data_IF_243128005810
#
_entry.id   IF_243128005810
#
_cell.length_a   1.000
_cell.length_b   1.000
_cell.length_c   1.000
_cell.angle_alpha   90.00
_cell.angle_beta   90.00
_cell.angle_gamma   90.00
#
_symmetry.space_group_name_H-M   'P 1'
#
loop_
_entity.id
_entity.type
_entity.pdbx_description
1 polymer ?
#
# COMPACT_ATOMS: atom_id res chain seq x y z
N UNK A 1 21.85 -18.76 22.04
CA UNK A 1 22.70 -19.21 20.82
C UNK A 1 22.84 -20.40 21.18
N UNK A 2 21.63 -22.02 20.31
CA UNK A 2 22.04 -22.88 20.45
C UNK A 2 22.67 -23.82 19.49
N UNK A 3 24.32 -24.18 20.12
CA UNK A 3 24.99 -25.08 18.45
C UNK A 3 24.52 -25.79 18.10
N UNK A 4 23.53 -26.39 17.49
CA UNK A 4 22.84 -27.64 17.45
C UNK A 4 22.08 -27.33 15.70
N UNK A 5 22.34 -26.17 14.90
CA UNK A 5 21.55 -26.61 13.83
C UNK A 5 22.10 -25.53 12.25
N UNK A 6 23.79 -26.25 12.45
CA UNK A 6 23.91 -25.99 10.89
C UNK A 6 24.88 -26.79 10.55
N UNK A 7 23.89 -28.33 10.59
CA UNK A 7 24.42 -29.34 9.77
C UNK A 7 23.60 -28.54 8.10
N UNK A 8 24.57 -28.74 6.89
CA UNK A 8 23.74 -28.63 5.89
C UNK A 8 22.59 -29.56 5.54
N UNK A 9 21.54 -28.98 5.44
CA UNK A 9 20.71 -29.71 4.97
C UNK A 9 20.37 -30.18 3.58
N UNK A 10 20.06 -31.29 3.27
CA UNK A 10 20.14 -31.80 1.59
C UNK A 10 19.36 -31.10 0.96
N UNK A 11 19.25 -31.15 -0.12
CA UNK A 11 18.07 -30.72 -1.42
C UNK A 11 17.03 -31.44 -1.37
N UNK A 12 17.08 -32.51 -1.09
CA UNK A 12 15.56 -33.58 -0.67
C UNK A 12 14.88 -32.80 0.58
N UNK A 13 15.97 -32.91 1.83
CA UNK A 13 15.17 -32.36 2.90
C UNK A 13 14.49 -31.11 2.85
N UNK A 14 15.24 -30.05 2.06
CA UNK A 14 14.87 -28.58 1.93
C UNK A 14 13.28 -28.86 0.55
N UNK A 15 13.46 -29.50 -0.27
CA UNK A 15 11.78 -29.63 -0.84
C UNK A 15 10.98 -30.64 -0.25
N UNK A 16 11.31 -31.72 0.78
CA UNK A 16 10.52 -31.92 1.93
C UNK A 16 9.70 -31.25 3.02
N UNK A 17 10.62 -30.49 3.06
CA UNK A 17 10.05 -29.07 4.12
C UNK A 17 9.50 -28.09 3.47
N UNK A 18 8.93 -28.11 2.21
CA UNK A 18 8.42 -27.58 1.36
C UNK A 18 6.69 -27.91 0.95
N UNK A 19 5.40 -27.47 1.39
CA UNK A 19 4.28 -27.90 0.55
C UNK A 19 4.95 -27.67 -0.78
N UNK A 20 4.52 -28.63 -1.86
CA UNK A 20 4.69 -28.85 -3.07
C UNK A 20 3.21 -29.63 -3.49
N UNK A 21 2.59 -28.45 -4.39
CA UNK A 21 1.28 -29.37 -5.40
C UNK A 21 1.60 -29.46 -6.96
N UNK A 22 1.15 -30.58 -7.41
CA UNK A 22 1.17 -30.26 -9.20
C UNK A 22 -0.25 -31.05 -9.69
N UNK A 23 -0.15 -30.32 -10.51
CA UNK A 23 -1.56 -30.36 -11.37
C UNK A 23 -1.35 -29.94 -12.52
N UNK A 24 -1.78 -30.46 -13.57
CA UNK A 24 -2.25 -30.58 -14.82
C UNK A 24 -3.50 -30.29 -15.56
N UNK A 25 -3.04 -29.10 -16.38
CA UNK A 25 -4.38 -28.12 -16.61
C UNK A 25 -4.08 -27.48 -17.97
N UNK A 26 -4.79 -27.74 -18.91
CA UNK A 26 -4.84 -27.25 -20.41
C UNK A 26 -3.91 -27.92 -21.07
N UNK A 27 -3.32 -28.91 -20.95
CA UNK A 27 -2.23 -29.54 -21.23
C UNK A 27 -1.02 -29.40 -20.35
N UNK A 28 -0.52 -28.44 -19.76
CA UNK A 28 0.60 -27.78 -18.43
C UNK A 28 0.75 -28.40 -17.65
N UNK A 29 1.82 -29.19 -17.01
CA UNK A 29 1.91 -29.55 -15.30
C UNK A 29 2.34 -28.29 -14.74
N UNK A 30 1.54 -27.92 -13.87
CA UNK A 30 2.06 -26.58 -13.04
C UNK A 30 2.54 -27.18 -11.52
N UNK A 31 3.82 -27.14 -11.54
CA UNK A 31 4.17 -27.31 -9.89
C UNK A 31 4.07 -26.32 -8.89
N UNK A 32 3.59 -26.48 -8.22
CA UNK A 32 3.56 -25.42 -6.95
C UNK A 32 4.16 -25.57 -5.95
N UNK A 33 4.69 -24.75 -5.72
CA UNK A 33 5.64 -24.93 -4.27
C UNK A 33 5.76 -23.61 -3.88
N UNK A 34 5.06 -23.86 -2.43
CA UNK A 34 4.64 -22.94 -1.08
C UNK A 34 5.66 -22.69 -0.70
N UNK A 35 5.91 -20.96 -0.24
CA UNK A 35 6.97 -20.50 -0.02
C UNK A 35 6.68 -19.60 1.24
N UNK A 36 7.37 -19.77 2.30
CA UNK A 36 7.75 -18.75 3.24
C UNK A 36 8.41 -17.55 3.73
N UNK A 37 7.80 -16.11 3.01
CA UNK A 37 8.38 -14.96 2.53
C UNK A 37 9.49 -14.27 3.33
N UNK A 38 9.61 -15.42 4.59
CA UNK A 38 10.91 -14.53 5.12
C UNK A 38 11.62 -15.51 5.52
N UNK A 39 11.67 -17.31 4.11
CA UNK A 39 12.78 -18.08 5.08
C UNK A 39 13.66 -18.20 3.82
N UNK A 40 15.27 -18.27 4.60
CA UNK A 40 16.40 -18.44 3.60
C UNK A 40 15.89 -19.81 2.87
N UNK A 41 15.75 -21.04 3.76
CA UNK A 41 15.33 -22.32 3.30
C UNK A 41 14.38 -22.17 2.01
N UNK A 42 13.17 -21.51 1.95
CA UNK A 42 12.58 -21.09 1.19
C UNK A 42 12.79 -20.86 0.05
N UNK A 43 13.61 -20.27 -0.31
CA UNK A 43 14.99 -19.26 -1.00
C UNK A 43 15.72 -20.86 -1.31
N UNK A 44 16.22 -21.43 -0.94
CA UNK A 44 17.43 -22.69 -1.04
C UNK A 44 16.39 -23.65 -1.56
N UNK A 45 15.07 -24.02 -1.47
CA UNK A 45 13.99 -24.97 -2.02
C UNK A 45 14.26 -24.45 -3.63
N UNK A 46 13.96 -23.13 -3.87
CA UNK A 46 13.72 -22.44 -5.04
C UNK A 46 14.70 -23.39 -6.15
N UNK A 47 15.88 -23.35 -5.73
CA UNK A 47 17.12 -23.74 -6.47
C UNK A 47 17.60 -25.12 -6.20
N UNK A 48 16.93 -25.65 -5.33
CA UNK A 48 16.79 -27.43 -5.27
C UNK A 48 16.16 -27.90 -6.42
N UNK A 49 14.70 -27.24 -6.51
CA UNK A 49 13.84 -27.48 -7.38
C UNK A 49 14.06 -27.49 -9.07
N UNK A 50 14.64 -26.15 -9.51
CA UNK A 50 15.47 -25.95 -10.42
C UNK A 50 16.75 -26.47 -10.97
N UNK A 51 17.07 -27.01 -9.82
CA UNK A 51 18.42 -28.06 -10.55
C UNK A 51 17.93 -29.54 -10.81
N UNK A 52 16.68 -29.94 -9.96
CA UNK A 52 16.45 -31.12 -9.79
C UNK A 52 15.53 -31.69 -10.92
N UNK A 53 14.54 -30.57 -11.19
CA UNK A 53 13.56 -30.46 -12.19
C UNK A 53 13.81 -29.52 -13.85
N UNK A 54 13.78 -30.07 -15.07
CA UNK A 54 13.72 -29.38 -15.80
C UNK A 54 12.33 -28.34 -16.08
N UNK A 55 12.34 -27.09 -16.20
CA UNK A 55 10.96 -26.03 -16.65
C UNK A 55 11.10 -25.59 -17.98
N UNK A 56 10.08 -25.27 -18.22
CA UNK A 56 9.99 -24.46 -19.36
C UNK A 56 9.52 -23.07 -19.31
N UNK A 57 8.91 -22.71 -18.10
CA UNK A 57 8.88 -21.48 -17.52
C UNK A 57 8.72 -21.35 -15.97
N UNK A 58 8.96 -20.21 -15.61
CA UNK A 58 9.36 -20.08 -14.25
C UNK A 58 8.32 -18.93 -13.85
N UNK A 59 6.54 -19.27 -13.15
CA UNK A 59 5.74 -17.66 -12.60
C UNK A 59 6.54 -17.78 -10.76
N UNK A 60 5.79 -16.99 -10.51
CA UNK A 60 6.18 -15.85 -8.71
C UNK A 60 5.00 -15.13 -9.21
N UNK A 61 4.77 -15.30 -7.37
CA UNK A 61 3.83 -14.29 -7.14
C UNK A 61 4.37 -12.88 -6.69
N UNK A 62 4.59 -12.64 -7.57
CA UNK A 62 4.53 -10.71 -7.98
C UNK A 62 3.59 -10.11 -9.33
N UNK A 63 3.54 -9.12 -8.98
CA UNK A 63 2.94 -8.23 -9.84
C UNK A 63 4.43 -7.28 -10.27
N UNK A 64 3.88 -6.81 -11.62
CA UNK A 64 5.03 -6.12 -12.46
C UNK A 64 5.88 -5.01 -11.89
N UNK A 65 5.45 -4.31 -10.81
CA UNK A 65 5.99 -3.44 -10.13
C UNK A 65 6.26 -3.89 -8.94
N UNK A 66 6.02 -4.81 -8.42
CA UNK A 66 6.81 -5.37 -7.14
C UNK A 66 8.14 -6.22 -7.84
N UNK A 67 8.14 -7.01 -9.36
CA UNK A 67 9.03 -7.44 -9.72
C UNK A 67 10.03 -6.68 -10.34
N UNK A 68 9.64 -5.37 -10.53
CA UNK A 68 10.81 -4.66 -11.10
C UNK A 68 11.11 -3.51 -9.59
N UNK A 69 10.70 -3.32 -8.81
CA UNK A 69 11.01 -2.96 -7.59
C UNK A 69 12.41 -3.97 -6.49
N UNK A 70 11.82 -5.44 -6.88
CA UNK A 70 12.89 -6.06 -6.57
C UNK A 70 14.23 -6.37 -7.40
N UNK A 71 14.01 -5.96 -8.49
CA UNK A 71 15.35 -6.21 -9.49
C UNK A 71 16.31 -4.72 -9.66
N UNK A 72 15.51 -3.71 -9.05
CA UNK A 72 15.86 -2.62 -9.27
C UNK A 72 15.46 -1.75 -8.03
N UNK A 73 15.92 -1.74 -6.51
CA UNK A 73 15.27 -1.22 -5.40
C UNK A 73 15.20 0.17 -5.90
N UNK A 74 16.35 0.39 -6.48
CA UNK A 74 16.45 2.26 -6.12
C UNK A 74 15.77 2.90 -8.04
N UNK A 75 14.80 2.00 -8.45
CA UNK A 75 14.54 2.88 -9.38
C UNK A 75 12.66 3.33 -8.86
N UNK A 76 12.54 2.75 -7.52
CA UNK A 76 11.60 3.63 -7.19
C UNK A 76 11.28 5.39 -6.58
N UNK A 77 13.19 5.54 -6.41
CA UNK A 77 13.73 6.72 -6.58
C UNK A 77 13.40 7.83 -7.89
N UNK A 78 13.04 7.04 -8.91
CA UNK A 78 12.83 8.14 -10.26
C UNK A 78 11.22 7.67 -10.21
N UNK A 79 10.22 7.71 -9.56
CA UNK A 79 8.60 8.21 -9.78
C UNK A 79 8.78 9.80 -9.59
N UNK A 80 8.12 10.14 -10.65
CA UNK A 80 7.66 11.34 -11.01
C UNK A 80 6.40 11.79 -9.46
N UNK A 81 7.39 12.73 -8.78
CA UNK A 81 6.40 12.94 -7.42
C UNK A 81 5.04 13.91 -7.72
N UNK A 82 5.39 14.81 -8.51
CA UNK A 82 4.11 15.65 -9.24
C UNK A 82 3.42 14.66 -9.43
N UNK A 83 3.36 13.52 -10.59
CA UNK A 83 2.12 12.75 -10.81
C UNK A 83 1.44 12.13 -9.54
N UNK A 84 2.62 11.11 -8.79
CA UNK A 84 1.65 10.75 -7.52
C UNK A 84 1.07 12.15 -6.70
N UNK A 85 1.18 13.00 -6.19
CA UNK A 85 0.61 14.00 -5.78
C UNK A 85 -0.92 14.65 -6.23
N UNK A 86 -0.71 14.93 -7.80
CA UNK A 86 -2.22 14.89 -8.62
C UNK A 86 -2.99 14.06 -8.71
N UNK A 87 -2.30 12.75 -8.44
CA UNK A 87 -3.43 11.41 -8.80
C UNK A 87 -3.55 11.25 -7.60
N UNK A 88 -3.08 11.66 -6.58
CA UNK A 88 -3.77 11.28 -4.75
C UNK A 88 -3.18 10.13 -4.36
N UNK A 89 -2.09 9.48 -4.56
CA UNK A 89 -1.45 8.02 -4.59
C UNK A 89 -0.81 8.70 -3.14
N UNK A 90 -0.26 9.99 -2.91
CA UNK A 90 0.44 10.39 -1.35
C UNK A 90 0.55 9.50 -0.65
N UNK A 91 -0.72 8.82 -0.08
CA UNK A 91 -0.62 8.03 0.98
C UNK A 91 -0.20 6.80 0.47
N UNK A 92 0.11 5.99 -0.41
CA UNK A 92 -0.20 4.73 -1.13
C UNK A 92 1.52 4.60 -0.85
N UNK A 93 2.44 5.14 -1.23
CA UNK A 93 3.77 5.84 -2.02
C UNK A 93 4.19 5.83 -0.09
N UNK A 94 3.87 6.85 0.66
CA UNK A 94 4.17 6.96 2.14
C UNK A 94 4.11 5.80 3.03
N UNK A 95 2.87 5.23 2.78
CA UNK A 95 2.29 3.30 3.73
C UNK A 95 3.26 2.08 3.02
N UNK A 96 4.38 2.77 1.28
CA UNK A 96 4.64 1.73 1.07
C UNK A 96 6.23 2.04 1.07
N UNK A 97 6.44 3.49 1.50
CA UNK A 97 7.83 3.45 2.43
C UNK A 97 8.26 3.06 4.08
N UNK A 98 6.64 3.55 4.40
CA UNK A 98 6.75 3.06 6.03
C UNK A 98 7.27 1.22 5.91
N UNK A 99 6.22 0.76 5.23
CA UNK A 99 5.98 -0.34 5.06
C UNK A 99 7.60 -0.93 4.68
N UNK A 100 8.44 -0.51 3.73
CA UNK A 100 9.67 -0.87 3.38
C UNK A 100 10.76 -0.67 4.44
N UNK A 101 10.09 0.57 5.54
CA UNK A 101 10.86 0.61 6.77
C UNK A 101 10.96 -0.36 7.77
N UNK A 102 9.54 -0.48 7.85
CA UNK A 102 8.85 -2.06 9.05
C UNK A 102 10.08 -3.13 8.50
N UNK A 103 9.51 -3.64 7.06
CA UNK A 103 10.43 -5.04 6.49
C UNK A 103 11.68 -4.40 7.16
N UNK A 104 12.60 -3.70 6.84
CA UNK A 104 13.80 -3.91 6.71
C UNK A 104 14.41 -4.12 7.72
N UNK A 105 13.78 -3.40 8.76
CA UNK A 105 13.94 -3.33 10.57
C UNK A 105 13.93 -4.81 10.62
N UNK A 106 13.04 -5.59 10.42
CA UNK A 106 12.64 -6.92 10.25
C UNK A 106 13.90 -7.85 9.63
N UNK A 107 14.12 -7.29 8.63
CA UNK A 107 15.10 -8.13 7.53
C UNK A 107 17.06 -8.11 8.51
N UNK A 108 16.98 -6.35 9.01
CA UNK A 108 18.56 -5.97 9.88
C UNK A 108 18.51 -7.14 11.30
N UNK A 109 17.13 -7.21 11.67
CA UNK A 109 16.72 -7.59 13.21
C UNK A 109 17.01 -9.82 13.18
N UNK A 110 16.26 -9.89 11.93
CA UNK A 110 16.41 -11.25 11.92
C UNK A 110 17.26 -11.94 10.64
N UNK A 111 17.97 -11.07 9.78
CA UNK A 111 19.09 -11.54 9.52
C UNK A 111 18.61 -11.70 7.92
N UNK A 112 17.21 -11.56 7.79
CA UNK A 112 16.33 -12.52 6.57
C UNK A 112 16.02 -11.44 5.62
N UNK A 113 16.04 -11.50 4.33
CA UNK A 113 16.10 -10.45 3.33
C UNK A 113 14.42 -11.18 2.67
N UNK A 114 13.67 -9.73 2.92
CA UNK A 114 12.32 -10.04 2.77
C UNK A 114 11.72 -10.54 1.26
N UNK A 115 11.27 -11.17 0.62
CA UNK A 115 11.09 -12.15 -0.69
C UNK A 115 12.05 -12.55 -1.25
N UNK A 116 13.39 -13.06 -0.49
CA UNK A 116 14.29 -13.76 -1.22
C UNK A 116 13.91 -14.82 -2.11
N UNK A 117 12.97 -15.55 -1.63
CA UNK A 117 12.81 -16.40 -2.48
C UNK A 117 12.04 -16.22 -3.98
N UNK A 118 11.34 -15.22 -3.98
CA UNK A 118 10.99 -14.47 -5.50
C UNK A 118 12.21 -13.98 -6.12
N UNK A 119 12.64 -13.21 -5.50
CA UNK A 119 14.20 -13.03 -6.44
C UNK A 119 15.32 -13.95 -6.51
N UNK A 120 15.55 -15.18 -5.70
CA UNK A 120 15.63 -16.26 -6.16
C UNK A 120 15.42 -16.63 -7.39
N UNK A 121 14.04 -17.29 -7.58
CA UNK A 121 13.28 -17.59 -8.56
C UNK A 121 13.50 -17.11 -10.31
N UNK A 122 13.22 -15.57 -9.97
CA UNK A 122 13.71 -14.57 -10.73
C UNK A 122 15.46 -14.56 -11.29
N UNK A 123 16.43 -14.59 -10.15
CA UNK A 123 17.43 -14.58 -11.03
C UNK A 123 18.28 -16.04 -11.39
N UNK A 124 17.66 -17.10 -11.35
CA UNK A 124 17.91 -18.78 -11.41
C UNK A 124 17.26 -18.88 -12.98
N UNK A 125 16.04 -18.25 -12.83
CA UNK A 125 15.44 -18.46 -14.24
C UNK A 125 15.92 -18.00 -15.09
N UNK A 126 15.95 -16.35 -14.97
CA UNK A 126 17.26 -15.24 -15.71
C UNK A 126 18.56 -16.59 -16.13
N UNK A 127 19.44 -16.45 -14.55
CA UNK A 127 20.48 -17.68 -15.67
C UNK A 127 20.98 -18.73 -16.57
N UNK A 128 19.29 -19.10 -16.18
CA UNK A 128 18.74 -20.10 -17.41
C UNK A 128 17.73 -19.90 -18.24
N UNK A 129 17.95 -18.99 -18.88
CA UNK A 129 17.00 -18.49 -19.60
C UNK A 129 15.57 -18.96 -20.37
N UNK A 130 14.93 -18.94 -19.14
CA UNK A 130 13.22 -19.50 -18.82
C UNK A 130 12.73 -18.30 -18.71
N UNK A 131 11.79 -18.32 -19.28
CA UNK A 131 10.54 -17.23 -19.28
C UNK A 131 10.01 -16.92 -18.25
N UNK A 132 9.78 -15.97 -17.72
CA UNK A 132 9.64 -15.22 -15.94
C UNK A 132 7.82 -15.26 -16.12
N UNK A 133 6.89 -15.75 -15.71
CA UNK A 133 5.75 -15.19 -15.81
C UNK A 133 5.12 -14.24 -14.08
N UNK A 134 4.74 -13.36 -14.05
CA UNK A 134 4.09 -12.76 -13.21
C UNK A 134 3.20 -12.94 -12.99
N UNK A 135 2.47 -13.45 -12.09
CA UNK A 135 1.24 -14.14 -11.86
C UNK A 135 0.46 -13.34 -10.79
N UNK A 136 0.92 -12.57 -9.99
CA UNK A 136 -0.01 -11.65 -8.65
C UNK A 136 -0.38 -10.51 -9.39
N UNK A 137 -1.67 -10.07 -8.32
CA UNK A 137 -2.36 -8.84 -8.85
C UNK A 137 -1.61 -7.48 -8.04
N UNK A 138 -1.71 -6.72 -8.98
CA UNK A 138 -1.84 -5.03 -8.12
C UNK A 138 -1.58 -5.07 -6.92
N UNK A 139 -0.99 -4.61 -6.03
CA UNK A 139 -0.85 -4.34 -4.86
C UNK A 139 -1.58 -3.34 -4.07
N UNK A 140 -1.94 -2.26 -5.05
CA UNK A 140 -2.72 -0.96 -4.92
C UNK A 140 -4.25 -1.42 -4.80
N UNK A 141 -4.27 -2.35 -6.34
CA UNK A 141 -5.76 -2.91 -6.65
C UNK A 141 -6.07 -3.62 -5.05
N UNK A 142 -5.16 -4.30 -4.89
CA UNK A 142 -5.60 -5.47 -3.78
C UNK A 142 -6.07 -4.67 -2.40
N UNK A 143 -5.26 -3.86 -1.88
CA UNK A 143 -5.28 -2.71 -0.93
C UNK A 143 -6.71 -2.15 -1.47
N UNK A 144 -7.36 -1.05 -1.99
CA UNK A 144 -8.21 -0.93 -2.75
C UNK A 144 -9.57 -1.22 -2.53
N UNK A 145 -9.59 -2.72 -2.92
CA UNK A 145 -10.43 -3.84 -2.75
C UNK A 145 -10.43 -4.23 -1.26
N UNK A 146 -9.72 -4.54 -0.80
CA UNK A 146 -9.84 -4.84 0.97
C UNK A 146 -10.11 -3.75 1.66
N UNK A 147 -10.00 -2.28 1.43
CA UNK A 147 -10.34 -1.03 2.13
C UNK A 147 -12.04 -1.61 1.55
N UNK A 148 -12.47 -1.51 0.08
CA UNK A 148 -14.01 -1.29 -0.07
C UNK A 148 -14.75 -2.18 0.53
N UNK A 149 -14.20 -3.93 0.57
CA UNK A 149 -14.56 -4.73 1.42
C UNK A 149 -14.76 -4.80 2.84
N UNK A 150 -14.38 -3.52 3.26
CA UNK A 150 -14.75 -2.93 4.94
C UNK A 150 -15.55 -2.18 5.17
N UNK A 151 -16.34 -2.33 6.36
CA UNK A 151 -17.66 -1.30 6.64
C UNK A 151 -16.88 -0.22 7.51
N UNK A 152 -18.01 0.33 7.45
CA UNK A 152 -17.29 2.36 7.90
C UNK A 152 -16.35 1.98 9.24
N UNK A 153 -17.47 0.99 10.33
CA UNK A 153 -17.09 1.03 11.52
C UNK A 153 -15.21 0.08 11.69
N UNK A 154 -15.27 -0.72 11.09
CA UNK A 154 -14.59 -2.16 10.70
C UNK A 154 -13.28 -0.78 10.10
N UNK A 155 -13.14 0.16 9.01
CA UNK A 155 -12.18 0.77 8.55
C UNK A 155 -11.58 1.54 9.80
N UNK A 156 -12.95 2.64 10.59
CA UNK A 156 -12.24 3.71 11.86
C UNK A 156 -11.46 2.23 13.00
N UNK A 157 -11.78 1.19 13.27
CA UNK A 157 -11.03 0.27 14.40
C UNK A 157 -9.81 -0.04 13.76
N UNK A 158 -9.64 -0.41 12.41
CA UNK A 158 -8.42 -0.54 11.81
C UNK A 158 -7.29 0.34 11.76
N UNK A 159 -7.90 2.14 11.45
CA UNK A 159 -6.91 3.29 11.82
C UNK A 159 -6.67 3.73 12.85
N UNK A 160 -7.39 2.78 13.96
CA UNK A 160 -7.36 3.78 15.36
C UNK A 160 -6.67 2.87 15.85
N UNK A 161 -6.20 1.25 15.80
CA UNK A 161 -5.34 0.31 16.43
C UNK A 161 -3.73 0.71 15.13
N UNK A 162 -3.40 0.99 14.18
CA UNK A 162 -2.82 1.60 13.57
C UNK A 162 -1.87 2.95 13.79
N UNK A 163 -2.81 3.74 14.48
CA UNK A 163 -2.46 4.64 14.99
C UNK A 163 -1.91 4.25 16.51
N UNK A 164 -2.85 3.82 17.10
CA UNK A 164 -2.54 2.94 18.61
C UNK A 164 -1.10 2.62 18.55
N UNK A 165 -0.39 1.37 17.70
CA UNK A 165 0.51 1.35 17.20
C UNK A 165 1.59 1.84 16.85
N UNK A 166 1.22 2.79 16.15
CA UNK A 166 2.43 4.37 16.16
C UNK A 166 2.94 4.56 17.24
N UNK A 167 2.26 4.92 18.17
CA UNK A 167 2.12 5.44 19.69
C UNK A 167 2.81 4.95 20.41
N UNK A 168 2.25 3.31 20.32
CA UNK A 168 3.09 2.00 21.16
C UNK A 168 4.21 2.07 20.91
N UNK A 169 5.49 2.08 21.80
CA UNK A 169 6.47 1.93 22.24
C UNK A 169 6.85 0.65 22.83
N UNK A 170 6.07 -0.62 22.78
CA UNK A 170 6.31 -1.48 23.63
C UNK A 170 7.00 -2.45 22.83
N UNK A 171 8.23 -2.97 23.44
CA UNK A 171 8.74 -3.87 23.00
C UNK A 171 7.79 -5.47 23.07
N UNK A 172 7.76 -6.05 21.91
CA UNK A 172 6.79 -7.21 21.68
C UNK A 172 7.36 -8.31 22.80
N UNK A 173 6.58 -8.64 23.48
CA UNK A 173 7.12 -9.90 24.61
C UNK A 173 7.64 -10.86 23.96
N UNK A 174 8.57 -11.89 24.31
CA UNK A 174 9.01 -12.82 24.56
C UNK A 174 8.31 -13.99 23.80
N UNK A 175 7.22 -13.92 24.57
CA UNK A 175 5.93 -14.86 25.21
C UNK A 175 5.17 -14.50 23.49
N UNK A 176 5.18 -13.54 23.12
CA UNK A 176 4.20 -13.48 21.68
C UNK A 176 5.21 -13.94 20.61
N UNK A 177 6.20 -13.71 20.49
CA UNK A 177 7.39 -14.72 19.53
C UNK A 177 7.34 -15.95 19.68
N UNK A 178 7.20 -16.42 20.73
CA UNK A 178 7.02 -17.86 21.16
C UNK A 178 5.86 -18.87 20.50
N UNK A 179 4.84 -17.82 20.55
CA UNK A 179 3.51 -18.51 19.91
C UNK A 179 3.65 -17.94 18.52
N UNK A 180 4.46 -17.56 17.44
CA UNK A 180 4.83 -17.13 16.40
C UNK A 180 5.49 -18.34 15.80
N UNK A 181 6.41 -18.77 16.71
CA UNK A 181 7.30 -20.21 15.94
C UNK A 181 6.63 -21.64 16.20
N UNK A 182 5.90 -21.78 16.70
CA UNK A 182 4.66 -23.28 16.46
C UNK A 182 4.34 -23.30 14.44
N UNK A 183 5.24 -24.28 14.26
CA UNK A 183 4.82 -23.77 12.76
C UNK A 183 3.43 -24.68 12.36
N UNK A 184 2.66 -24.80 13.11
CA UNK A 184 1.33 -24.74 12.63
C UNK A 184 0.24 -23.66 12.59
N UNK A 185 0.99 -22.40 13.32
CA UNK A 185 0.10 -21.45 13.33
C UNK A 185 -0.57 -20.58 12.13
N UNK A 186 0.28 -20.81 10.83
CA UNK A 186 -0.12 -20.18 9.85
C UNK A 186 -1.45 -20.44 9.26
N UNK A 187 -1.71 -21.82 9.43
CA UNK A 187 -2.96 -22.32 9.09
C UNK A 187 -4.39 -21.78 9.74
N UNK A 188 -3.82 -21.68 11.02
CA UNK A 188 -4.87 -21.49 12.74
C UNK A 188 -5.00 -19.95 12.36
N UNK A 189 -3.68 -19.08 12.07
CA UNK A 189 -3.85 -18.15 11.79
C UNK A 189 -4.76 -17.59 10.43
N UNK A 190 -4.87 -17.86 9.88
CA UNK A 190 -5.27 -17.15 8.28
C UNK A 190 -6.99 -17.93 8.64
N UNK A 191 -6.96 -19.57 9.61
CA UNK A 191 -8.43 -19.84 9.56
C UNK A 191 -9.29 -18.70 10.39
N UNK A 192 -8.50 -18.62 11.62
CA UNK A 192 -8.95 -17.29 12.49
C UNK A 192 -9.09 -15.90 11.92
N UNK A 193 -8.31 -15.46 11.10
CA UNK A 193 -8.47 -14.29 10.20
C UNK A 193 -9.79 -14.33 9.39
N UNK A 194 -9.93 -15.21 8.71
CA UNK A 194 -10.96 -15.88 7.84
C UNK A 194 -12.24 -15.44 8.78
N UNK A 195 -11.96 -15.86 9.94
CA UNK A 195 -13.75 -16.43 10.87
C UNK A 195 -13.98 -14.67 11.13
N UNK A 196 -12.68 -13.76 11.42
CA UNK A 196 -13.11 -12.13 12.25
C UNK A 196 -12.96 -11.81 10.71
N UNK A 197 -13.24 -11.80 9.66
CA UNK A 197 -13.39 -10.72 8.79
C UNK A 197 -13.63 -11.61 7.22
N UNK A 198 -14.33 -12.44 7.10
CA UNK A 198 -14.80 -13.04 5.63
C UNK A 198 -14.45 -12.34 4.33
N UNK A 199 -15.00 -10.89 4.22
CA UNK A 199 -15.20 -10.04 2.82
C UNK A 199 -13.34 -9.72 3.06
N UNK A 200 -12.76 -9.62 4.08
CA UNK A 200 -11.08 -9.17 3.96
C UNK A 200 -10.01 -10.21 3.52
N UNK A 201 -10.66 -11.01 4.19
CA UNK A 201 -9.81 -12.73 3.76
C UNK A 201 -10.24 -12.58 2.03
N UNK A 202 -11.64 -13.14 1.96
CA UNK A 202 -12.06 -12.92 0.18
C UNK A 202 -11.02 -11.69 -0.66
N UNK A 203 -11.24 -10.57 -0.41
CA UNK A 203 -10.41 -9.34 -0.91
C UNK A 203 -8.69 -9.90 -0.95
N UNK A 204 -8.29 -10.15 -0.07
CA UNK A 204 -6.92 -10.50 0.65
C UNK A 204 -6.16 -11.29 -0.10
N UNK A 205 -7.02 -12.85 -0.20
CA UNK A 205 -6.63 -13.90 -0.61
C UNK A 205 -7.38 -14.49 -1.60
N UNK A 206 -8.90 -14.82 -1.49
CA UNK A 206 -9.57 -15.64 -2.22
C UNK A 206 -9.34 -14.80 -3.86
N UNK A 207 -9.64 -13.92 -3.81
CA UNK A 207 -9.61 -12.75 -5.21
C UNK A 207 -8.38 -12.87 -5.97
N UNK A 208 -7.28 -13.51 -5.24
CA UNK A 208 -5.82 -13.03 -5.63
C UNK A 208 -5.35 -15.23 -5.83
N UNK A 209 -6.20 -16.09 -5.03
CA UNK A 209 -5.97 -17.06 -5.78
C UNK A 209 -6.45 -17.34 -6.96
N UNK A 210 -7.71 -16.77 -7.59
CA UNK A 210 -8.38 -16.90 -8.74
C UNK A 210 -7.34 -16.04 -9.62
N UNK A 211 -6.88 -14.81 -9.49
CA UNK A 211 -6.05 -14.05 -10.44
C UNK A 211 -4.61 -14.92 -10.75
N UNK A 212 -4.13 -15.49 -9.29
CA UNK A 212 -2.88 -16.24 -10.30
C UNK A 212 -3.47 -17.87 -11.18
N UNK A 213 -4.20 -18.25 -10.48
CA UNK A 213 -4.85 -19.57 -11.29
C UNK A 213 -5.23 -19.28 -12.33
N UNK A 214 -6.04 -17.98 -12.80
CA UNK A 214 -6.46 -17.46 -14.05
C UNK A 214 -5.54 -17.33 -14.97
N UNK A 215 -4.31 -16.48 -14.56
CA UNK A 215 -3.25 -15.83 -15.28
C UNK A 215 -2.32 -16.62 -15.98
N UNK A 216 -1.82 -18.22 -14.59
CA UNK A 216 -1.16 -18.70 -14.87
C UNK A 216 -1.94 -19.66 -16.50
N UNK A 217 -2.82 -20.03 -16.68
CA UNK A 217 -3.58 -20.82 -17.85
C UNK A 217 -3.46 -19.83 -18.73
N UNK A 218 -3.78 -18.37 -18.29
CA UNK A 218 -3.56 -17.24 -19.89
C UNK A 218 -2.17 -17.54 -20.08
N UNK A 219 -1.24 -17.12 -19.40
CA UNK A 219 0.46 -17.51 -19.58
C UNK A 219 0.86 -18.61 -20.33
N UNK A 220 0.34 -19.47 -19.90
CA UNK A 220 -0.11 -21.07 -20.40
C UNK A 220 -0.10 -21.14 -21.87
N UNK A 221 -1.86 -20.21 -22.36
CA UNK A 221 -2.05 -20.26 -23.64
C UNK A 221 -1.21 -19.50 -24.66
N UNK A 222 -0.70 -18.60 -23.94
CA UNK A 222 0.35 -17.43 -24.87
C UNK A 222 1.76 -18.02 -25.54
N UNK A 223 1.88 -19.13 -24.71
CA UNK A 223 3.25 -19.28 -24.41
C UNK A 223 3.19 -20.43 -25.04
N UNK A 224 2.37 -20.92 -25.80
CA UNK A 224 2.14 -22.36 -26.55
C UNK A 224 2.37 -23.36 -26.03
N UNK A 225 1.67 -23.60 -24.59
CA UNK A 225 1.43 -24.78 -23.63
C UNK A 225 2.55 -24.80 -23.28
N UNK A 226 3.67 -24.70 -22.69
CA UNK A 226 4.80 -25.36 -22.05
C UNK A 226 4.34 -26.73 -21.43
N UNK A 227 5.26 -27.54 -21.34
CA UNK A 227 5.05 -29.15 -20.60
C UNK A 227 5.09 -29.08 -19.23
N UNK A 228 5.91 -27.90 -18.74
CA UNK A 228 6.00 -28.05 -17.06
C UNK A 228 6.40 -26.89 -16.90
N UNK A 229 5.87 -26.38 -15.99
CA UNK A 229 6.02 -24.99 -14.89
C UNK A 229 5.85 -24.47 -13.87
N UNK A 230 7.06 -24.34 -13.34
CA UNK A 230 7.38 -24.23 -11.80
C UNK A 230 6.63 -22.90 -11.21
N UNK A 231 5.70 -23.02 -9.88
CA UNK A 231 5.16 -21.43 -9.84
C UNK A 231 5.16 -21.54 -8.55
N UNK A 232 6.26 -20.20 -8.38
CA UNK A 232 6.84 -20.00 -6.85
C UNK A 232 5.79 -19.26 -6.26
N UNK A 233 5.15 -19.84 -5.25
CA UNK A 233 3.68 -19.00 -4.46
C UNK A 233 4.02 -19.03 -2.91
N UNK A 234 3.56 -18.01 -2.06
CA UNK A 234 3.36 -17.76 -0.37
C UNK A 234 2.63 -19.03 0.02
N UNK A 235 3.26 -20.11 1.05
CA UNK A 235 1.85 -21.12 1.54
C UNK A 235 0.83 -20.66 1.63
N UNK A 236 0.16 -19.86 1.97
CA UNK A 236 -0.71 -19.16 2.23
C UNK A 236 -2.20 -19.35 0.78
N UNK A 237 -1.04 -19.15 -0.12
CA UNK A 237 -2.26 -19.36 -1.73
C UNK A 237 -2.05 -21.07 -2.35
N UNK A 238 -1.33 -21.47 -1.99
CA UNK A 238 -1.04 -22.51 -2.52
C UNK A 238 -2.49 -23.72 -2.51
N UNK A 239 -3.22 -23.99 -1.70
CA UNK A 239 -4.26 -24.36 -1.55
C UNK A 239 -5.47 -24.15 -2.42
N UNK A 240 -6.02 -22.44 -2.04
CA UNK A 240 -6.77 -21.72 -3.07
C UNK A 240 -6.63 -21.75 -4.39
N UNK A 241 -4.94 -21.66 -4.69
CA UNK A 241 -4.78 -21.35 -6.04
C UNK A 241 -4.78 -22.58 -7.02
N UNK A 242 -4.27 -23.82 -6.23
CA UNK A 242 -4.30 -25.44 -6.63
C UNK A 242 -6.32 -25.20 -6.99
N UNK A 243 -6.71 -25.42 -6.10
CA UNK A 243 -8.51 -25.45 -6.25
C UNK A 243 -8.80 -24.57 -7.32
N UNK A 244 -8.32 -23.34 -7.48
CA UNK A 244 -9.14 -22.58 -8.96
C UNK A 244 -8.41 -23.45 -10.12
N UNK A 245 -6.99 -24.07 -10.13
CA UNK A 245 -6.36 -24.09 -11.07
C UNK A 245 -7.88 -25.65 -11.48
N UNK A 246 -7.63 -26.65 -11.01
CA UNK A 246 -8.06 -28.12 -10.56
C UNK A 246 -10.03 -27.80 -11.22
N UNK A 247 -10.65 -26.78 -10.69
CA UNK A 247 -12.65 -26.82 -10.60
C UNK A 247 -12.68 -25.51 -11.21
N UNK A 248 -12.01 -24.60 -11.91
CA UNK A 248 -12.85 -23.64 -12.32
C UNK A 248 -12.80 -23.63 -14.18
N UNK A 249 -14.09 -24.00 -14.34
CA UNK A 249 -14.57 -23.76 -15.53
C UNK A 249 -14.52 -22.71 -16.48
N UNK A 250 -14.64 -21.81 -16.30
CA UNK A 250 -14.65 -20.66 -16.93
C UNK A 250 -13.40 -20.15 -17.76
N UNK A 251 -13.29 -19.22 -18.89
CA UNK A 251 -11.91 -18.69 -19.53
C UNK A 251 -11.37 -18.05 -18.33
N UNK A 252 -9.91 -18.12 -18.55
CA UNK A 252 -8.83 -16.93 -18.07
C UNK A 252 -9.60 -15.55 -17.87
N UNK A 253 -10.40 -14.97 -19.02
CA UNK A 253 -10.65 -13.34 -19.09
C UNK A 253 -11.88 -13.61 -18.37
N UNK A 254 -12.79 -14.21 -18.03
CA UNK A 254 -13.57 -14.46 -17.53
C UNK A 254 -13.44 -14.15 -15.62
N UNK A 255 -12.56 -15.09 -15.35
CA UNK A 255 -11.65 -15.40 -14.32
C UNK A 255 -11.01 -13.74 -13.57
N UNK A 256 -10.24 -13.34 -14.57
CA UNK A 256 -9.87 -12.03 -14.38
C UNK A 256 -10.39 -10.99 -14.10
N UNK A 257 -11.59 -10.60 -15.08
CA UNK A 257 -12.35 -9.68 -15.13
C UNK A 257 -13.10 -8.94 -13.67
N UNK A 258 -13.62 -9.89 -12.76
CA UNK A 258 -14.10 -9.30 -11.32
C UNK A 258 -13.15 -8.96 -10.62
N UNK A 259 -11.62 -9.33 -10.78
CA UNK A 259 -10.75 -9.28 -9.66
C UNK A 259 -9.80 -8.21 -10.15
N UNK A 260 -9.87 -7.86 -11.35
CA UNK A 260 -8.87 -6.72 -12.14
C UNK A 260 -9.71 -5.48 -11.88
N UNK A 261 -11.26 -5.80 -12.04
CA UNK A 261 -12.25 -4.16 -11.64
C UNK A 261 -11.81 -3.49 -10.02
N UNK A 262 -11.87 -2.11 -10.84
CA UNK A 262 -11.29 -1.06 -9.90
C UNK A 262 -12.92 -1.23 -8.92
N UNK A 263 -12.60 -1.48 -7.48
CA UNK A 263 -13.70 -1.07 -6.89
C UNK A 263 -14.41 0.52 -6.73
N UNK A 264 -15.94 0.61 -7.09
CA UNK A 264 -16.66 1.54 -7.34
C UNK A 264 -16.57 2.54 -6.01
N UNK A 265 -16.24 3.83 -6.60
CA UNK A 265 -15.95 4.94 -4.93
C UNK A 265 -16.78 4.67 -4.31
N UNK A 266 -16.77 5.18 -3.20
CA UNK A 266 -17.94 5.85 -2.07
C UNK A 266 -18.77 6.70 -2.70
N UNK A 267 -19.89 7.37 -2.64
CA UNK A 267 -20.33 8.11 -3.08
C UNK A 267 -20.66 8.88 -1.64
N UNK A 268 -20.88 8.31 -0.25
CA UNK A 268 -20.90 8.99 0.86
C UNK A 268 -20.01 10.40 1.13
N UNK A 269 -18.70 9.56 0.63
CA UNK A 269 -17.49 11.12 0.69
C UNK A 269 -18.35 12.50 0.26
N UNK A 270 -18.58 12.09 -1.51
CA UNK A 270 -19.39 13.07 -2.47
C UNK A 270 -20.45 13.72 -1.42
N UNK A 271 -21.73 13.48 -0.83
CA UNK A 271 -22.56 13.39 -0.22
C UNK A 271 -22.08 14.89 1.13
N UNK A 272 -21.20 14.34 1.04
CA UNK A 272 -20.87 14.62 2.83
C UNK A 272 -20.34 16.22 2.07
N UNK A 273 -19.08 16.31 1.28
CA UNK A 273 -18.82 17.18 1.00
C UNK A 273 -19.37 18.59 0.18
N UNK A 274 -20.71 17.40 -0.56
CA UNK A 274 -21.41 18.49 -1.23
C UNK A 274 -22.30 19.37 -0.21
N UNK A 275 -22.50 18.36 1.18
CA UNK A 275 -23.51 19.09 2.12
C UNK A 275 -22.99 20.47 2.90
N UNK A 276 -21.81 19.49 3.25
CA UNK A 276 -20.78 20.86 4.02
C UNK A 276 -20.63 21.75 2.58
N UNK A 277 -20.81 22.26 1.37
CA UNK A 277 -20.13 23.15 0.97
C UNK A 277 -21.47 23.97 0.61
N UNK A 278 -22.50 23.20 0.58
CA UNK A 278 -24.49 23.96 0.99
C UNK A 278 -24.48 24.75 1.95
N UNK A 279 -23.76 24.10 3.04
CA UNK A 279 -24.27 24.24 4.61
C UNK A 279 -23.35 25.78 4.50
N UNK A 280 -21.62 25.67 4.32
CA UNK A 280 -21.21 26.96 4.60
C UNK A 280 -21.72 28.04 3.39
N UNK A 281 -21.93 27.49 1.80
CA UNK A 281 -22.86 28.95 1.39
C UNK A 281 -23.85 29.32 1.73
N UNK A 282 -25.09 28.78 2.41
CA UNK A 282 -26.49 29.14 2.78
C UNK A 282 -26.25 29.77 4.11
N UNK A 283 -24.87 29.49 5.12
CA UNK A 283 -24.21 30.19 5.99
C UNK A 283 -24.30 31.48 5.89
N UNK A 284 -23.09 32.28 4.23
CA UNK A 284 -22.88 33.32 3.72
C UNK A 284 -23.99 33.99 3.59
N UNK A 285 -24.89 33.11 2.21
CA UNK A 285 -26.09 33.81 2.58
C UNK A 285 -27.19 34.46 3.08
N UNK A 286 -26.77 33.68 4.16
CA UNK A 286 -28.13 34.25 5.72
C UNK A 286 -27.56 35.27 6.30
N UNK A 287 -25.93 35.33 6.25
CA UNK A 287 -25.25 36.65 7.00
C UNK A 287 -25.08 37.66 6.07
N UNK A 288 -25.32 38.01 4.48
CA UNK A 288 -25.42 38.61 3.59
C UNK A 288 -26.96 39.01 3.48
N UNK A 289 -27.70 38.45 3.84
CA UNK A 289 -29.47 39.01 4.07
C UNK A 289 -29.84 39.44 5.59
N UNK A 290 -28.94 39.03 6.55
CA UNK A 290 -29.03 39.76 7.84
C UNK A 290 -28.31 41.00 7.28
N UNK A 291 -27.52 41.47 7.23
CA UNK A 291 -26.64 42.56 7.05
C UNK A 291 -25.37 42.37 5.91
N UNK A 292 -25.07 43.53 4.96
CA UNK A 292 -23.59 43.68 4.21
C UNK A 292 -22.46 43.34 5.02
N UNK A 293 -22.33 44.03 6.17
CA UNK A 293 -21.36 44.46 7.17
C UNK A 293 -20.92 42.79 7.52
N UNK A 294 -21.73 42.08 8.26
CA UNK A 294 -21.85 41.07 8.81
C UNK A 294 -21.09 40.12 7.56
N UNK A 295 -21.98 39.45 6.93
CA UNK A 295 -21.63 38.70 5.71
C UNK A 295 -19.91 39.03 5.05
N UNK A 296 -19.65 40.44 5.34
CA UNK A 296 -18.09 40.56 5.05
C UNK A 296 -17.32 40.42 5.78
N UNK A 297 -17.76 40.84 7.31
CA UNK A 297 -17.20 40.23 8.42
C UNK A 297 -16.97 38.58 8.44
N UNK A 298 -17.50 38.02 8.12
CA UNK A 298 -17.28 36.69 8.22
C UNK A 298 -16.59 36.03 7.15
N UNK A 299 -16.88 36.40 6.09
CA UNK A 299 -15.96 36.10 4.60
C UNK A 299 -14.51 36.93 4.83
N UNK A 300 -13.93 37.68 5.38
CA UNK A 300 -12.75 38.13 5.85
C UNK A 300 -12.44 37.18 7.12
N UNK A 301 -13.41 37.14 7.80
CA UNK A 301 -12.56 35.70 9.07
C UNK A 301 -12.59 34.54 8.20
N UNK A 302 -13.39 34.07 7.36
CA UNK A 302 -13.38 32.75 6.74
C UNK A 302 -11.82 32.66 6.00
N UNK A 303 -11.53 33.58 5.27
CA UNK A 303 -10.44 34.06 4.22
C UNK A 303 -9.39 33.83 5.42
N UNK A 304 -8.90 34.78 6.50
CA UNK A 304 -8.01 34.28 7.36
C UNK A 304 -7.92 33.31 8.24
N UNK A 305 -9.18 32.99 8.99
CA UNK A 305 -8.64 31.72 9.68
C UNK A 305 -8.30 30.47 8.45
N UNK A 306 -8.85 30.37 7.68
CA UNK A 306 -8.45 28.69 6.71
C UNK A 306 -6.66 29.41 5.90
N UNK A 307 -6.73 30.70 5.49
CA UNK A 307 -5.48 30.41 5.04
C UNK A 307 -4.57 31.06 5.93
N UNK A 308 -4.63 31.53 7.51
CA UNK A 308 -3.68 31.14 8.41
C UNK A 308 -3.37 29.99 9.07
N UNK A 309 -4.63 28.99 8.94
CA UNK A 309 -4.42 27.64 9.16
C UNK A 309 -3.53 27.19 8.32
N UNK A 310 -4.06 26.89 6.96
CA UNK A 310 -2.67 26.23 5.97
C UNK A 310 -1.41 26.71 6.11
N UNK A 311 -1.37 27.88 6.22
CA UNK A 311 0.01 28.66 6.09
C UNK A 311 0.79 28.18 7.45
N UNK A 312 0.10 28.03 8.65
CA UNK A 312 0.72 27.58 9.91
C UNK A 312 1.39 26.36 9.54
N UNK A 313 0.55 25.36 8.74
CA UNK A 313 0.80 24.03 8.74
C UNK A 313 1.95 23.85 7.72
N UNK A 314 1.69 25.08 6.79
CA UNK A 314 3.33 24.41 5.68
C UNK A 314 4.55 25.25 7.12
N UNK A 315 4.35 26.28 7.76
CA UNK A 315 5.14 26.75 8.17
C UNK A 315 5.73 25.48 9.19
N UNK A 316 4.70 24.87 9.65
CA UNK A 316 5.45 23.77 10.51
C UNK A 316 6.34 22.93 9.79
N UNK A 317 6.05 22.83 8.42
CA UNK A 317 6.76 21.57 7.49
C UNK A 317 7.98 22.63 7.63
N UNK A 318 8.38 23.62 7.77
CA UNK A 318 9.38 24.25 7.37
C UNK A 318 9.55 24.08 5.50
N UNK A 319 8.62 24.68 4.85
CA UNK A 319 8.04 25.18 3.49
C UNK A 319 8.54 25.91 3.16
N UNK A 320 9.19 26.49 1.90
CA UNK A 320 9.54 27.54 1.40
C UNK A 320 8.46 28.53 1.36
N UNK A 321 9.19 29.91 1.51
CA UNK A 321 8.20 30.57 1.86
C UNK A 321 6.97 30.71 0.75
N UNK A 322 7.23 30.94 -0.53
CA UNK A 322 6.10 30.34 -1.75
C UNK A 322 5.20 29.86 -1.04
N UNK A 323 5.25 28.32 -0.81
CA UNK A 323 4.68 26.98 -0.60
C UNK A 323 3.74 27.54 0.04
N UNK A 324 4.13 28.59 1.79
CA UNK A 324 3.95 29.04 2.72
C UNK A 324 2.12 30.31 2.21
N UNK A 325 2.98 30.76 1.57
CA UNK A 325 1.66 31.90 0.50
C UNK A 325 1.14 31.18 -0.24
N UNK A 326 1.48 30.50 -0.58
CA UNK A 326 0.09 29.27 -2.03
C UNK A 326 -0.68 28.65 -1.20
N UNK A 327 -0.30 28.03 0.29
CA UNK A 327 -1.20 27.59 1.27
C UNK A 327 -2.18 28.50 1.66
N UNK A 328 -1.43 30.10 2.07
CA UNK A 328 -2.53 30.55 2.57
C UNK A 328 -3.69 31.07 1.52
N UNK A 329 -3.07 31.05 0.01
CA UNK A 329 -3.83 31.29 -0.92
C UNK A 329 -5.26 30.60 -1.10
N UNK A 330 -4.29 29.59 -1.35
CA UNK A 330 -5.59 28.13 -1.35
C UNK A 330 -6.70 27.39 -0.51
N UNK A 331 -6.39 27.58 1.04
CA UNK A 331 -6.71 26.93 2.12
C UNK A 331 -8.25 27.19 1.94
N UNK A 332 -8.61 28.78 2.11
CA UNK A 332 -10.09 29.59 2.12
C UNK A 332 -10.56 28.57 0.90
N UNK A 333 -9.92 28.38 -0.37
CA UNK A 333 -11.15 27.26 -1.31
C UNK A 333 -10.94 26.16 -1.23
N UNK A 334 -10.44 25.55 -0.48
CA UNK A 334 -10.21 23.99 -0.42
C UNK A 334 -11.83 23.37 0.05
N UNK A 335 -12.75 24.38 1.11
CA UNK A 335 -13.39 23.11 1.50
C UNK A 335 -14.41 23.40 0.06
N UNK A 336 -14.58 23.99 -0.95
CA UNK A 336 -15.79 23.71 -2.09
C UNK A 336 -15.26 23.10 -2.76
N UNK A 337 -14.07 22.20 -3.05
CA UNK A 337 -13.61 21.36 -4.07
C UNK A 337 -12.63 20.42 -3.45
N UNK A 338 -12.42 19.27 -3.40
CA UNK A 338 -11.11 18.42 -2.99
C UNK A 338 -9.73 18.76 -3.88
N UNK A 339 -9.90 18.41 -5.18
CA UNK A 339 -9.15 19.01 -5.95
C UNK A 339 -8.01 20.20 -5.67
N UNK A 340 -9.25 21.30 -4.85
CA UNK A 340 -8.34 22.65 -4.24
C UNK A 340 -8.11 22.50 -3.25
N UNK A 341 -7.36 21.35 -2.49
CA UNK A 341 -6.67 21.04 -1.43
C UNK A 341 -5.20 21.79 -1.32
N UNK A 342 -5.39 23.33 -0.25
CA UNK A 342 -4.04 23.47 -0.06
C UNK A 342 -2.92 22.85 0.32
N UNK A 343 -3.09 21.67 0.84
CA UNK A 343 -1.25 20.98 0.80
C UNK A 343 -1.08 20.31 -0.73
N UNK A 344 -2.28 20.24 -1.38
CA UNK A 344 -1.83 19.89 -2.90
C UNK A 344 -0.99 20.93 -3.39
N UNK A 345 -1.69 22.06 -3.52
CA UNK A 345 -0.94 23.38 -4.14
C UNK A 345 0.51 23.83 -3.55
N UNK A 346 0.03 23.84 -1.87
CA UNK A 346 1.51 24.11 -1.45
C UNK A 346 3.12 22.94 -1.12
N UNK A 347 2.28 21.98 -1.19
CA UNK A 347 3.32 20.18 -1.68
C UNK A 347 4.12 20.93 -3.51
N UNK A 348 3.19 21.04 -4.18
CA UNK A 348 3.55 21.05 -5.60
C UNK A 348 4.25 22.17 -5.95
N UNK A 349 4.12 23.51 -4.73
CA UNK A 349 4.75 24.34 -5.10
C UNK A 349 6.39 24.37 -4.72
N UNK A 350 6.23 23.81 -3.36
CA UNK A 350 7.62 22.59 -2.86
C UNK A 350 8.00 21.62 -3.61
N UNK A 351 7.59 21.28 -4.23
CA UNK A 351 8.83 20.49 -5.46
C UNK A 351 9.14 20.72 -6.63
N UNK A 352 8.27 22.02 -6.93
CA UNK A 352 8.87 22.92 -8.04
C UNK A 352 9.83 23.99 -7.58
N UNK A 353 9.90 24.41 -6.20
CA UNK A 353 10.75 25.50 -6.10
C UNK A 353 12.32 24.54 -5.39
N UNK A 354 12.00 23.69 -4.72
CA UNK A 354 12.99 22.63 -4.17
C UNK A 354 12.89 21.26 -4.79
N UNK A 355 13.46 21.13 -5.89
CA UNK A 355 13.07 20.35 -6.63
C UNK A 355 14.17 18.93 -6.24
N UNK A 356 13.71 17.91 -5.78
CA UNK A 356 14.55 16.63 -5.41
C UNK A 356 15.80 16.29 -5.96
N UNK A 357 16.89 15.51 -6.15
CA UNK A 357 18.06 15.40 -6.66
C UNK A 357 18.05 13.78 -6.35
N UNK A 358 18.41 13.17 -7.57
CA UNK A 358 18.59 11.41 -7.17
C UNK A 358 19.26 11.23 -6.34
N UNK A 359 20.18 11.90 -5.61
CA UNK A 359 21.04 11.62 -4.21
C UNK A 359 19.45 11.68 -2.79
N UNK A 360 18.89 12.74 -3.22
CA UNK A 360 17.55 12.35 -1.98
C UNK A 360 16.93 11.08 -1.89
N UNK A 361 16.38 10.88 -3.29
CA UNK A 361 15.81 9.65 -3.02
C UNK A 361 16.44 8.34 -2.91
N UNK A 362 17.98 8.08 -2.90
CA UNK A 362 18.52 6.95 -2.03
C UNK A 362 18.43 7.17 -1.10
N UNK A 363 18.90 8.18 -0.34
CA UNK A 363 19.20 8.69 0.81
C UNK A 363 17.27 9.05 1.67
N UNK A 364 16.32 9.03 0.80
CA UNK A 364 14.81 9.24 1.62
C UNK A 364 14.69 7.77 2.18
N UNK A 365 15.06 6.71 2.07
CA UNK A 365 14.83 5.03 2.96
C UNK A 365 15.43 5.14 3.91
N UNK A 366 16.53 6.15 4.18
CA UNK A 366 17.45 6.26 5.29
C UNK A 366 16.97 7.03 5.98
N UNK A 367 16.79 8.25 5.89
CA UNK A 367 16.20 9.86 6.37
C UNK A 367 15.00 9.62 6.99
N UNK A 368 13.87 8.52 6.39
CA UNK A 368 12.28 8.16 7.26
C UNK A 368 12.23 7.57 8.11
N UNK A 369 13.92 7.17 8.48
CA UNK A 369 14.07 6.48 9.96
C UNK A 369 13.78 7.14 10.81
N UNK A 370 14.17 8.29 11.00
CA UNK A 370 14.17 9.32 11.85
C UNK A 370 13.09 10.66 11.84
N UNK A 371 12.55 10.87 12.62
CA UNK A 371 11.27 12.00 12.73
C UNK A 371 11.90 13.36 12.47
N UNK A 372 13.35 13.46 12.58
CA UNK A 372 14.13 15.00 12.01
C UNK A 372 14.47 14.51 10.41
N UNK A 373 14.41 13.40 9.95
CA UNK A 373 15.13 13.16 8.01
C UNK A 373 13.58 12.92 7.62
N UNK A 374 12.32 13.44 8.06
CA UNK A 374 11.47 13.81 7.32
C UNK A 374 12.07 15.21 7.11
N UNK A 375 12.04 16.57 8.08
CA UNK A 375 12.13 17.14 7.46
C UNK A 375 13.32 17.72 6.54
N UNK A 376 14.76 16.96 6.89
CA UNK A 376 15.96 17.17 6.22
C UNK A 376 15.59 16.70 4.85
N UNK A 377 14.93 15.64 4.14
CA UNK A 377 15.04 15.40 2.99
C UNK A 377 14.16 15.67 1.97
N UNK A 378 14.37 16.46 0.68
CA UNK A 378 13.62 17.42 -0.04
C UNK A 378 12.28 16.02 -0.35
N UNK A 379 12.62 15.04 -0.73
CA UNK A 379 11.60 14.04 -1.27
C UNK A 379 10.36 14.04 0.19
N UNK A 380 10.86 13.44 0.98
CA UNK A 380 9.90 13.44 2.32
C UNK A 380 9.68 14.87 2.74
N UNK A 381 9.99 16.20 2.41
CA UNK A 381 9.64 17.09 3.34
C UNK A 381 8.25 17.77 1.91
N UNK A 382 8.34 17.45 0.85
CA UNK A 382 6.92 17.88 0.24
C UNK A 382 5.66 17.07 0.84
N UNK A 383 5.93 15.60 1.07
CA UNK A 383 4.70 14.96 2.04
C UNK A 383 4.79 15.86 3.06
N UNK A 384 5.20 15.82 3.94
CA UNK A 384 5.29 17.10 5.36
C UNK A 384 4.45 18.01 5.35
N UNK A 385 5.18 18.30 4.23
CA UNK A 385 4.47 20.53 3.74
C UNK A 385 2.74 19.92 3.10
N UNK A 386 2.58 18.65 2.48
CA UNK A 386 1.13 18.46 1.85
C UNK A 386 0.17 17.86 3.32
N UNK A 387 0.94 17.02 3.58
CA UNK A 387 0.25 16.81 5.20
C UNK A 387 -0.20 17.38 5.93
N UNK A 388 0.60 18.34 6.50
CA UNK A 388 0.24 19.46 7.71
C UNK A 388 -0.49 20.29 7.47
N UNK A 389 0.07 21.05 5.90
CA UNK A 389 -1.06 22.55 5.39
C UNK A 389 -2.32 21.98 4.76
N UNK A 390 -2.56 20.19 4.84
CA UNK A 390 -4.47 19.99 4.67
C UNK A 390 -4.79 19.61 6.19
N UNK A 391 -4.00 19.39 7.16
CA UNK A 391 -3.69 19.04 8.66
C UNK A 391 -4.47 20.86 9.18
N UNK A 392 -3.91 21.73 8.86
CA UNK A 392 -4.04 23.11 9.03
C UNK A 392 -4.82 23.27 8.69
N UNK A 393 -5.36 23.26 7.33
CA UNK A 393 -6.66 23.56 6.64
C UNK A 393 -7.50 23.19 7.61
N UNK A 394 -7.68 21.66 7.93
CA UNK A 394 -8.69 21.23 8.14
C UNK A 394 -9.51 21.32 9.83
N UNK A 395 -8.37 21.76 10.77
CA UNK A 395 -8.89 22.50 11.74
C UNK A 395 -8.83 23.92 11.68
N UNK A 396 -8.41 24.61 10.71
CA UNK A 396 -9.00 25.80 10.81
C UNK A 396 -10.76 25.73 10.35
N UNK A 397 -10.68 24.97 9.09
CA UNK A 397 -11.87 24.93 8.69
C UNK A 397 -13.07 24.78 9.88
N UNK A 398 -12.74 24.06 10.88
CA UNK A 398 -13.69 23.53 12.25
C UNK A 398 -14.03 24.65 12.75
N UNK A 399 -12.81 25.56 13.19
CA UNK A 399 -13.01 26.71 13.56
C UNK A 399 -14.08 27.27 13.01
N UNK A 400 -13.94 28.03 12.06
CA UNK A 400 -14.71 28.70 10.98
C UNK A 400 -15.87 28.60 10.79
N UNK A 401 -16.13 27.09 10.90
CA UNK A 401 -17.73 26.90 10.67
C UNK A 401 -18.57 26.62 11.83
N UNK A 402 -17.62 26.70 13.14
CA UNK A 402 -18.22 26.91 13.81
C UNK A 402 -18.47 28.30 14.40
N UNK A 403 -17.59 28.99 14.42
CA UNK A 403 -17.68 31.28 14.04
C UNK A 403 -18.64 31.23 13.33
N UNK A 404 -18.89 30.46 12.11
CA UNK A 404 -20.06 30.76 10.99
C UNK A 404 -21.34 30.61 11.50
N UNK A 405 -21.65 29.10 12.15
CA UNK A 405 -22.67 29.05 12.94
C UNK A 405 -23.11 29.87 14.20
N UNK A 406 -22.54 30.06 15.09
CA UNK A 406 -22.52 30.82 16.60
C UNK A 406 -23.29 32.31 15.69
N UNK A 407 -22.58 33.01 14.69
CA UNK A 407 -22.92 34.11 14.29
C UNK A 407 -24.20 34.26 13.85
N UNK A 408 -25.32 33.44 14.59
CA UNK A 408 -26.84 33.34 14.38
C UNK A 408 -27.38 32.94 15.29
N UNK A 409 -26.80 32.62 16.79
CA UNK A 409 -27.24 32.11 18.05
C UNK A 409 -27.48 33.78 18.55
N UNK A 410 -28.41 34.00 19.14
CA UNK A 410 -28.85 35.12 20.70
C UNK A 410 -27.55 34.88 21.56
N UNK A 411 -27.47 35.82 21.64
CA UNK A 411 -26.06 36.43 23.06
C UNK A 411 -26.61 35.55 24.52
#
# INVERSE_FOLDING_TARGET
MNPETDAPISPEQLLAEQPIRRITRDGTEFVLLGTAHVSRRSADAVSAMLARESFDAVAVELCPHRAEALRNPDAIASLNLFQVLKEGKAGLIAAGLALGAFQRRLADQYGIEPGAEMRRALSEAQTRNLPVWLVDRDVGLTLRRARAALGFWAKAEMSAGLVASLISTDEIAEEEVEKLKQGDMLQSTFAEFAKQSAPLYRAMIEERDQYMAARLREEAASAGRPHKVLVVIGAGHLAGSASQLESATQSPAELLAPVTAEPKPGQIGKWIGMGITLLVLVGFVLAFMHSASLGMELLVQWVLILGTGGALGASLALAHPISILTAFIVSPLTPFHPALASGMFSGATELWLRKPIIGDFHALRDDVRELRGWWRNRVSRVFVTFFLTNLGTALAFYIATVRLGTAFLPD
#
